data_IF_316113302391
#
_entry.id   IF_316113302391
#
_cell.length_a   1.000
_cell.length_b   1.000
_cell.length_c   1.000
_cell.angle_alpha   90.00
_cell.angle_beta   90.00
_cell.angle_gamma   90.00
#
_symmetry.space_group_name_H-M   'P 1'
#
loop_
_entity.id
_entity.type
_entity.pdbx_description
1 polymer ?
#
# COMPACT_ATOMS: atom_id res chain seq x y z
N UNK A 1 8.48 2.23 -16.17
CA UNK A 1 8.34 2.16 -15.32
C UNK A 1 8.31 2.67 -13.99
N UNK A 2 7.27 2.07 -13.41
CA UNK A 2 6.60 2.32 -12.01
C UNK A 2 7.54 1.71 -11.18
N UNK A 3 8.20 1.80 -10.24
CA UNK A 3 8.74 0.81 -9.31
C UNK A 3 7.70 1.16 -7.52
N UNK A 4 7.90 0.76 -7.15
CA UNK A 4 6.84 0.63 -5.87
C UNK A 4 7.17 2.08 -5.47
N UNK A 5 6.32 2.84 -5.02
CA UNK A 5 6.33 4.10 -4.85
C UNK A 5 5.86 4.26 -3.18
N UNK A 6 5.83 3.54 -2.67
CA UNK A 6 5.41 3.24 -0.68
C UNK A 6 6.58 2.52 -0.70
N UNK A 7 7.26 2.97 0.81
CA UNK A 7 8.45 2.38 1.33
C UNK A 7 7.55 1.62 2.49
N UNK A 8 8.12 0.68 2.95
CA UNK A 8 8.01 -0.01 4.39
C UNK A 8 8.34 1.10 5.66
N UNK A 9 6.91 1.58 5.92
CA UNK A 9 7.09 2.43 7.54
C UNK A 9 6.85 4.08 7.11
N UNK A 10 5.98 4.10 5.62
CA UNK A 10 5.90 5.33 5.14
C UNK A 10 4.54 5.45 5.64
N UNK A 11 4.19 6.62 5.91
CA UNK A 11 2.57 7.15 6.30
C UNK A 11 2.19 7.27 5.31
N UNK A 12 0.39 6.66 4.67
CA UNK A 12 -0.17 6.81 3.47
C UNK A 12 -1.66 6.54 3.97
N UNK A 13 -2.47 7.48 3.00
CA UNK A 13 -3.54 7.52 3.01
C UNK A 13 -4.31 6.51 1.73
N UNK A 14 -5.54 5.75 2.86
CA UNK A 14 -6.56 5.37 1.76
C UNK A 14 -7.34 5.85 1.83
N UNK A 15 -7.14 5.79 0.26
CA UNK A 15 -8.02 6.61 -0.44
C UNK A 15 -9.85 6.70 -0.40
N UNK A 16 -9.98 5.70 -0.40
CA UNK A 16 -11.48 5.32 -0.03
C UNK A 16 -11.86 6.09 1.18
N UNK A 17 -11.24 6.01 2.09
CA UNK A 17 -11.55 6.10 3.32
C UNK A 17 -10.83 7.58 3.86
N UNK A 18 -9.95 7.83 3.20
CA UNK A 18 -9.04 8.99 3.85
C UNK A 18 -8.42 8.69 4.99
N UNK A 19 -8.84 7.30 5.69
CA UNK A 19 -7.96 6.96 6.53
C UNK A 19 -6.26 7.14 6.73
N UNK A 20 -5.42 7.39 7.80
CA UNK A 20 -3.75 7.11 7.55
C UNK A 20 -3.44 6.07 8.40
N UNK A 21 -2.58 5.23 7.21
CA UNK A 21 -2.00 4.08 7.66
C UNK A 21 -0.65 3.75 7.63
N UNK A 22 0.27 2.95 7.87
CA UNK A 22 1.14 2.99 7.45
C UNK A 22 1.80 1.56 7.26
N UNK A 23 2.63 1.71 6.04
CA UNK A 23 3.15 0.33 5.29
C UNK A 23 4.10 -0.74 6.23
N UNK A 24 3.38 -1.73 6.45
CA UNK A 24 3.84 -2.78 7.23
C UNK A 24 5.22 -3.21 6.04
N UNK A 25 4.62 -3.87 4.90
CA UNK A 25 4.83 -4.91 4.13
C UNK A 25 4.56 -4.35 2.78
N UNK A 26 5.55 -4.58 1.88
CA UNK A 26 5.17 -4.26 0.13
C UNK A 26 5.68 -5.95 -0.35
N UNK A 27 4.53 -5.88 -1.56
CA UNK A 27 5.41 -7.38 -2.08
C UNK A 27 4.57 -7.16 -3.72
N UNK A 28 5.30 -8.05 -4.17
CA UNK A 28 4.76 -7.38 -5.96
C UNK A 28 4.30 -8.62 -6.31
N UNK A 29 2.63 -8.71 -7.17
CA UNK A 29 1.79 -9.64 -6.97
C UNK A 29 2.00 -9.80 -8.65
N UNK A 30 2.79 -10.91 -9.28
CA UNK A 30 3.32 -11.14 -10.39
C UNK A 30 2.03 -11.21 -11.66
N UNK A 31 1.25 -11.94 -11.11
CA UNK A 31 -0.18 -12.29 -11.89
C UNK A 31 -0.54 -10.27 -12.33
N UNK A 32 -0.94 -9.82 -11.88
CA UNK A 32 -1.56 -8.67 -11.94
C UNK A 32 -0.43 -7.33 -12.47
N UNK A 33 0.49 -7.63 -11.70
CA UNK A 33 1.71 -6.89 -12.41
C UNK A 33 1.53 -5.60 -11.50
N UNK A 34 1.63 -5.61 -10.64
CA UNK A 34 0.98 -4.83 -9.47
C UNK A 34 1.81 -4.90 -8.04
N UNK A 35 2.03 -3.70 -7.21
CA UNK A 35 2.34 -4.12 -5.70
C UNK A 35 1.36 -4.20 -4.93
N UNK A 36 1.73 -4.87 -3.89
CA UNK A 36 0.37 -4.94 -2.94
C UNK A 36 1.11 -4.27 -2.03
N UNK A 37 0.35 -3.83 -0.57
CA UNK A 37 0.88 -3.26 0.25
C UNK A 37 0.01 -3.57 1.81
N UNK A 38 0.58 -3.92 2.64
CA UNK A 38 -0.30 -4.17 3.92
C UNK A 38 0.59 -3.69 4.91
N UNK A 39 -0.48 -3.14 5.88
CA UNK A 39 -1.02 -1.77 6.55
C UNK A 39 -0.88 -2.29 8.09
N UNK A 40 -0.26 -1.19 8.81
CA UNK A 40 -0.06 -2.02 10.52
C UNK A 40 -1.69 -2.12 11.21
N UNK A 41 -2.28 -1.19 10.51
CA UNK A 41 -3.64 -0.64 11.23
C UNK A 41 -4.59 -2.29 10.36
N UNK A 42 -4.22 -2.75 9.04
CA UNK A 42 -4.90 -3.67 8.67
C UNK A 42 -4.24 -4.76 8.60
N UNK A 43 -3.85 -5.84 9.10
CA UNK A 43 -2.69 -6.90 9.08
C UNK A 43 -3.51 -8.01 8.05
N UNK A 44 -4.56 -8.39 7.77
CA UNK A 44 -5.06 -8.97 7.43
C UNK A 44 -5.42 -8.63 6.12
N UNK A 45 -5.66 -7.81 5.54
CA UNK A 45 -6.20 -7.86 4.11
C UNK A 45 -4.96 -6.52 3.37
N UNK A 46 -4.97 -6.48 2.17
CA UNK A 46 -3.78 -5.58 1.40
C UNK A 46 -4.16 -4.53 0.60
N UNK A 47 -3.58 -3.41 0.13
CA UNK A 47 -4.15 -2.96 -0.78
C UNK A 47 -3.38 -2.73 -2.02
N UNK A 48 -3.82 -2.19 -3.07
CA UNK A 48 -2.97 -1.88 -4.00
C UNK A 48 -2.36 -0.29 -4.61
N UNK A 49 -1.48 -0.50 -4.74
CA UNK A 49 -1.12 1.25 -4.58
C UNK A 49 -1.73 2.14 -5.21
N UNK A 50 -2.65 1.62 -6.36
CA UNK A 50 -3.67 2.71 -6.62
C UNK A 50 -4.79 3.04 -5.61
N UNK A 51 -4.74 2.28 -4.38
CA UNK A 51 -5.72 2.24 -3.65
C UNK A 51 -5.07 3.23 -2.40
N UNK A 52 -4.08 3.56 -2.60
CA UNK A 52 -3.22 4.24 -1.02
C UNK A 52 -3.22 5.66 -2.12
N UNK A 53 -2.65 6.50 -1.72
CA UNK A 53 -2.14 8.14 -1.85
C UNK A 53 -1.28 8.65 -0.60
N UNK A 54 -0.27 9.37 -0.99
CA UNK A 54 0.50 10.06 0.09
C UNK A 54 0.12 10.86 0.67
N UNK A 55 0.26 11.20 1.58
CA UNK A 55 -0.31 12.23 3.04
C UNK A 55 0.36 13.36 2.63
#
# INVERSE_FOLDING_TARGET
MRESIFAVGKEVKIKASGESVTIYKCQFVKNMKRYAYIVNEYPNTFFFEEELTEE
#
